data_IF_902502625521
#
_entry.id   IF_902502625521
#
_cell.length_a   1.000
_cell.length_b   1.000
_cell.length_c   1.000
_cell.angle_alpha   90.00
_cell.angle_beta   90.00
_cell.angle_gamma   90.00
#
_symmetry.space_group_name_H-M   'P 1'
#
loop_
_entity.id
_entity.type
_entity.pdbx_description
1 polymer ?
#
# COMPACT_ATOMS: atom_id res chain seq x y z
N UNK A 1 6.93 -22.83 -9.02
CA UNK A 1 5.51 -23.13 -9.13
C UNK A 1 4.98 -22.38 -7.81
N UNK A 2 5.63 -21.96 -7.01
CA UNK A 2 4.88 -21.95 -5.48
C UNK A 2 5.47 -20.52 -4.69
N UNK A 3 5.37 -19.64 -5.72
CA UNK A 3 5.38 -17.96 -5.12
C UNK A 3 4.58 -16.92 -5.31
N UNK A 4 3.54 -17.00 -6.80
CA UNK A 4 2.66 -16.41 -7.58
C UNK A 4 1.51 -16.31 -7.01
N UNK A 5 1.24 -17.11 -6.51
CA UNK A 5 -0.17 -17.25 -5.53
C UNK A 5 -0.67 -16.51 -4.47
N UNK A 6 0.59 -16.18 -3.81
CA UNK A 6 1.24 -15.85 -2.10
C UNK A 6 1.01 -14.32 -1.79
N UNK A 7 1.30 -13.40 -2.53
CA UNK A 7 1.52 -12.25 -2.26
C UNK A 7 -0.15 -11.93 -1.85
N UNK A 8 -1.04 -11.99 -1.72
CA UNK A 8 -2.38 -11.73 -1.27
C UNK A 8 -2.35 -12.05 0.46
N UNK A 9 -1.97 -12.80 0.90
CA UNK A 9 -1.71 -13.51 2.23
C UNK A 9 -0.78 -12.91 2.35
N UNK A 10 0.42 -12.63 2.53
CA UNK A 10 1.41 -11.97 2.73
C UNK A 10 0.81 -10.25 2.88
N UNK A 11 0.18 -9.34 2.08
CA UNK A 11 0.31 -8.07 2.23
C UNK A 11 -1.18 -8.41 3.49
N UNK A 12 -1.89 -8.96 3.20
CA UNK A 12 -3.12 -9.67 3.96
C UNK A 12 -2.79 -9.23 5.75
N UNK A 13 -1.57 -10.06 5.90
CA UNK A 13 -0.57 -10.46 7.38
C UNK A 13 -0.31 -9.02 7.66
N UNK A 14 0.55 -8.98 6.72
CA UNK A 14 0.82 -7.23 6.86
C UNK A 14 0.38 -6.48 7.50
N UNK A 15 -1.21 -6.16 6.70
CA UNK A 15 -2.34 -5.45 7.55
C UNK A 15 -2.69 -5.59 8.66
N UNK A 16 -2.93 -6.91 8.51
CA UNK A 16 -3.50 -7.94 10.20
C UNK A 16 -2.49 -7.00 11.57
N UNK A 17 -0.83 -7.64 11.28
CA UNK A 17 -0.02 -7.69 12.20
C UNK A 17 0.07 -6.11 12.36
N UNK A 18 0.26 -5.09 11.33
CA UNK A 18 0.26 -3.36 11.89
C UNK A 18 -1.28 -2.83 12.24
N UNK A 19 -2.50 -3.61 11.84
CA UNK A 19 -3.23 -2.89 12.48
C UNK A 19 -3.40 -3.46 14.15
N UNK A 20 -2.99 -4.81 14.12
CA UNK A 20 -3.06 -4.94 15.73
C UNK A 20 -2.26 -4.43 16.60
N UNK A 21 -0.80 -4.33 15.97
CA UNK A 21 0.19 -2.84 16.58
C UNK A 21 -0.27 -2.10 16.96
N UNK A 22 -0.60 -1.09 15.83
CA UNK A 22 -1.24 0.17 16.17
C UNK A 22 -2.44 -0.06 17.29
N UNK A 23 -3.19 -0.71 17.32
CA UNK A 23 -4.18 -1.09 17.99
C UNK A 23 -3.43 -1.13 19.78
N UNK A 24 -2.53 -1.82 19.75
CA UNK A 24 -1.97 -2.69 21.00
C UNK A 24 -1.08 -1.22 21.43
N UNK A 25 -0.51 -0.20 20.45
CA UNK A 25 0.03 1.23 20.58
C UNK A 25 -0.96 2.07 21.47
N UNK A 26 -1.66 2.12 20.92
CA UNK A 26 -3.14 3.01 21.12
C UNK A 26 -3.51 2.81 22.86
N UNK A 27 -3.72 1.43 22.82
CA UNK A 27 -4.15 0.85 24.16
C UNK A 27 -3.00 1.03 25.33
N UNK A 28 -1.60 0.62 24.79
CA UNK A 28 -0.59 1.00 26.04
C UNK A 28 -0.40 2.28 26.22
N UNK A 29 -0.79 3.29 25.37
CA UNK A 29 -0.50 5.20 25.01
C UNK A 29 -1.64 5.75 26.42
N UNK A 30 -2.66 4.95 26.15
CA UNK A 30 -3.80 5.01 27.74
C UNK A 30 -3.51 4.67 29.38
N UNK A 31 -2.73 4.00 28.83
CA UNK A 31 -2.33 2.90 30.45
C UNK A 31 -1.15 3.81 31.38
N UNK A 32 -0.49 4.58 30.33
CA UNK A 32 0.88 5.27 30.42
C UNK A 32 0.64 6.57 31.00
N UNK A 33 1.21 7.11 32.39
CA UNK A 33 1.58 8.02 32.28
C UNK A 33 2.66 8.76 32.61
N UNK A 34 4.09 7.97 31.70
CA UNK A 34 5.41 8.43 32.12
C UNK A 34 6.09 8.50 30.95
N UNK A 35 7.22 9.02 30.91
CA UNK A 35 8.14 9.53 29.88
C UNK A 35 8.92 8.39 29.17
N UNK A 36 8.36 6.99 29.20
CA UNK A 36 8.90 6.06 28.41
C UNK A 36 8.19 6.40 27.06
N UNK A 37 7.37 7.24 26.84
CA UNK A 37 6.58 7.67 25.27
C UNK A 37 7.43 8.50 24.11
N UNK A 38 8.43 8.47 24.08
CA UNK A 38 9.36 9.80 23.67
C UNK A 38 9.87 8.65 22.35
N UNK A 39 10.73 7.63 22.98
CA UNK A 39 11.74 7.38 21.92
C UNK A 39 10.52 6.22 20.82
N UNK A 40 9.21 5.93 21.82
CA UNK A 40 7.95 5.42 20.95
C UNK A 40 6.67 5.95 19.71
N UNK A 41 7.25 7.72 20.30
CA UNK A 41 6.40 8.65 19.67
C UNK A 41 7.51 8.61 17.97
N UNK A 42 8.38 8.66 18.06
CA UNK A 42 9.48 9.19 17.29
C UNK A 42 9.51 7.64 16.05
N UNK A 43 8.87 6.26 16.74
CA UNK A 43 9.09 5.06 15.57
C UNK A 43 7.84 4.54 15.33
N UNK A 44 6.98 4.60 15.86
CA UNK A 44 5.51 4.57 15.63
C UNK A 44 4.93 4.14 14.12
N UNK A 45 6.06 4.75 13.28
CA UNK A 45 5.10 5.25 11.95
C UNK A 45 5.97 4.33 10.86
N UNK A 46 7.06 3.94 11.51
CA UNK A 46 8.05 2.52 10.67
C UNK A 46 7.13 1.76 10.40
N UNK A 47 6.36 0.75 11.13
CA UNK A 47 5.87 -0.28 10.80
C UNK A 47 4.43 -0.16 9.50
N UNK A 48 4.32 1.41 9.64
CA UNK A 48 3.46 1.88 7.80
C UNK A 48 4.65 1.93 6.39
N UNK A 49 5.78 1.97 7.03
CA UNK A 49 7.08 1.80 5.79
C UNK A 49 7.14 0.55 5.24
N UNK A 50 7.35 0.04 6.16
CA UNK A 50 7.46 -1.67 6.02
C UNK A 50 6.07 -2.29 5.22
N UNK A 51 5.11 -2.18 5.88
CA UNK A 51 3.33 -2.39 4.85
C UNK A 51 3.75 -1.80 3.46
N UNK A 52 3.47 -0.50 3.48
CA UNK A 52 3.31 -0.52 1.69
C UNK A 52 4.31 -0.70 1.17
N UNK A 53 6.14 -0.32 1.58
CA UNK A 53 7.21 -0.81 0.36
C UNK A 53 6.26 -2.46 0.57
N UNK A 54 6.30 -3.36 1.59
CA UNK A 54 6.08 -4.54 0.62
C UNK A 54 4.68 -4.72 -0.22
N UNK A 55 3.60 -4.37 0.05
CA UNK A 55 2.68 -4.43 -0.49
C UNK A 55 2.63 -3.71 -1.86
N UNK A 56 3.53 -2.44 -1.83
CA UNK A 56 3.63 -1.83 -3.87
C UNK A 56 4.96 -2.53 -4.35
N UNK A 57 5.78 -2.69 -3.43
CA UNK A 57 7.51 -2.87 -4.15
C UNK A 57 7.44 -3.94 -4.75
N UNK A 58 7.17 -5.09 -4.05
CA UNK A 58 6.88 -6.59 -4.55
C UNK A 58 6.04 -6.80 -5.92
N UNK A 59 4.97 -6.39 -5.78
CA UNK A 59 4.06 -6.25 -7.05
C UNK A 59 4.73 -5.28 -8.73
N UNK A 60 4.73 -4.32 -7.67
CA UNK A 60 4.98 -3.24 -8.71
C UNK A 60 6.30 -3.39 -9.36
N UNK A 61 7.36 -4.05 -9.25
CA UNK A 61 8.72 -4.76 -9.64
C UNK A 61 8.19 -5.95 -10.55
N UNK A 62 7.41 -6.65 -10.28
CA UNK A 62 6.93 -8.02 -10.99
C UNK A 62 6.07 -7.11 -12.38
N UNK A 63 5.64 -6.48 -12.23
CA UNK A 63 4.98 -5.72 -12.99
C UNK A 63 5.98 -5.34 -14.38
N UNK A 64 6.82 -4.75 -13.90
CA UNK A 64 7.88 -3.57 -14.88
C UNK A 64 8.84 -5.06 -15.23
N UNK A 65 9.51 -5.61 -14.13
CA UNK A 65 11.03 -6.49 -14.74
C UNK A 65 10.34 -7.76 -15.15
N UNK A 66 9.48 -8.32 -14.73
CA UNK A 66 8.61 -9.98 -15.68
C UNK A 66 7.33 -9.35 -15.98
N UNK A 67 7.49 -8.12 -17.33
CA UNK A 67 6.45 -7.55 -17.76
C UNK A 67 6.18 -9.05 -19.00
N UNK A 68 6.95 -9.77 -19.42
CA UNK A 68 6.70 -11.02 -20.15
C UNK A 68 5.58 -12.18 -19.39
N UNK A 69 5.53 -12.39 -18.68
CA UNK A 69 5.66 -13.52 -17.70
C UNK A 69 3.77 -13.04 -17.33
N UNK A 70 3.81 -11.58 -16.62
CA UNK A 70 2.49 -10.85 -15.73
C UNK A 70 1.93 -10.56 -16.85
N UNK A 71 2.29 -9.74 -18.09
CA UNK A 71 1.33 -9.59 -19.10
C UNK A 71 0.55 -10.41 -19.78
N UNK A 72 0.95 -11.64 -20.10
CA UNK A 72 0.44 -12.74 -20.72
C UNK A 72 -0.51 -13.03 -19.40
N UNK A 73 -0.37 -13.48 -18.19
CA UNK A 73 -1.66 -13.63 -17.08
C UNK A 73 -2.85 -12.40 -17.26
N UNK A 74 -2.56 -11.04 -17.38
CA UNK A 74 -3.59 -10.25 -17.17
C UNK A 74 -4.34 -10.14 -18.26
N UNK A 75 -3.45 -9.96 -19.60
CA UNK A 75 -4.27 -10.42 -20.96
C UNK A 75 -4.94 -11.37 -21.06
N UNK A 76 -4.86 -12.64 -20.61
CA UNK A 76 -6.10 -13.91 -20.49
C UNK A 76 -7.01 -13.75 -19.32
N UNK A 77 -6.86 -12.67 -18.29
CA UNK A 77 -7.59 -12.86 -17.20
C UNK A 77 -8.89 -11.74 -17.60
N UNK A 78 -8.53 -10.44 -18.79
CA UNK A 78 -9.00 -9.34 -19.04
C UNK A 78 -9.99 -9.82 -20.67
N UNK A 79 -9.10 -10.95 -21.07
CA UNK A 79 -9.77 -11.25 -22.58
C UNK A 79 -11.04 -11.28 -22.53
N UNK A 80 -12.42 -11.39 -21.82
CA UNK A 80 -13.36 -11.39 -22.02
C UNK A 80 -14.40 -9.74 -21.56
N UNK A 81 -13.76 -8.79 -20.90
CA UNK A 81 -13.93 -7.88 -20.39
C UNK A 81 -14.40 -6.54 -21.57
N UNK A 82 -14.81 -5.48 -20.90
CA UNK A 82 -14.84 -4.30 -21.92
C UNK A 82 -12.88 -3.72 -21.82
N UNK A 83 -12.26 -3.65 -20.86
CA UNK A 83 -10.73 -3.17 -21.06
C UNK A 83 -9.85 -3.71 -21.82
N UNK A 84 -9.97 -5.26 -22.79
CA UNK A 84 -9.38 -5.55 -23.75
C UNK A 84 -9.99 -4.89 -24.91
N UNK A 85 -10.93 -4.61 -25.21
CA UNK A 85 -11.74 -3.92 -26.15
C UNK A 85 -10.93 -2.44 -26.70
N UNK A 86 -10.30 -1.75 -25.66
CA UNK A 86 -9.90 -0.69 -25.63
C UNK A 86 -8.81 -0.37 -26.60
N UNK A 87 -8.20 0.49 -27.23
CA UNK A 87 -7.35 0.45 -27.56
C UNK A 87 -5.91 0.54 -26.88
N UNK A 88 -4.87 -0.83 -27.63
CA UNK A 88 -3.94 -0.79 -27.26
C UNK A 88 -4.00 -1.75 -26.37
N UNK A 89 -5.32 -2.19 -25.61
CA UNK A 89 -5.78 -3.89 -24.96
C UNK A 89 -5.38 -3.14 -23.24
N UNK A 90 -5.26 -4.15 -23.05
CA UNK A 90 -5.30 -3.88 -21.13
C UNK A 90 -3.82 -3.58 -21.13
N UNK A 91 -2.63 -3.83 -21.61
CA UNK A 91 -1.25 -3.52 -21.59
C UNK A 91 -0.64 -1.95 -20.94
N UNK A 92 -1.29 -0.73 -21.45
CA UNK A 92 -0.65 0.30 -21.02
C UNK A 92 -1.19 0.22 -19.68
N UNK A 93 -2.31 -0.17 -18.86
CA UNK A 93 -2.99 -0.20 -18.16
C UNK A 93 -2.29 -0.94 -16.54
N UNK A 94 -2.07 -1.93 -16.86
CA UNK A 94 -1.21 -2.58 -16.15
C UNK A 94 0.07 -2.34 -15.47
N UNK A 95 1.12 -1.79 -17.18
CA UNK A 95 2.25 -0.35 -16.78
C UNK A 95 1.99 0.55 -15.83
N UNK A 96 1.24 1.02 -16.50
CA UNK A 96 0.74 2.55 -15.72
C UNK A 96 0.23 1.65 -13.93
N UNK A 97 0.00 0.70 -13.99
CA UNK A 97 0.01 0.41 -12.47
C UNK A 97 1.15 -0.55 -11.97
N UNK A 98 2.19 -0.79 -12.46
CA UNK A 98 3.20 -1.41 -12.35
C UNK A 98 3.95 0.20 -11.95
N UNK A 99 3.80 1.51 -12.79
CA UNK A 99 4.79 2.50 -12.29
C UNK A 99 4.54 3.08 -10.98
N UNK A 100 2.81 3.56 -10.62
CA UNK A 100 2.22 3.80 -9.74
C UNK A 100 2.75 3.28 -8.52
N UNK A 101 2.47 1.51 -8.65
CA UNK A 101 2.94 0.54 -7.58
C UNK A 101 4.54 1.00 -7.22
N UNK A 102 5.65 1.01 -8.09
CA UNK A 102 6.83 1.32 -7.98
C UNK A 102 7.13 2.64 -7.63
N UNK A 103 6.19 3.84 -8.04
CA UNK A 103 6.40 5.33 -7.18
C UNK A 103 6.32 4.97 -5.60
N UNK A 104 5.67 4.35 -4.95
CA UNK A 104 5.49 4.44 -3.49
C UNK A 104 6.89 3.83 -2.65
N UNK A 105 7.63 2.61 -2.93
CA UNK A 105 8.86 2.29 -2.28
C UNK A 105 9.82 3.07 -2.77
N UNK A 106 9.90 4.00 -3.76
CA UNK A 106 10.67 5.45 -4.46
C UNK A 106 10.58 6.24 -3.46
N UNK A 107 9.25 6.62 -3.17
CA UNK A 107 8.78 7.56 -2.22
C UNK A 107 9.27 7.74 -0.70
N UNK A 108 8.65 6.42 -0.22
CA UNK A 108 9.25 6.19 1.18
C UNK A 108 10.41 5.88 1.17
N UNK A 109 11.74 5.49 0.54
CA UNK A 109 13.24 5.70 0.38
C UNK A 109 13.13 6.81 0.53
N UNK A 110 12.88 8.36 -0.17
CA UNK A 110 13.19 9.80 -0.17
C UNK A 110 12.69 9.76 1.71
N UNK A 111 11.29 9.53 1.88
CA UNK A 111 10.87 9.71 2.89
C UNK A 111 11.78 9.52 4.41
N UNK A 112 12.42 8.19 4.20
CA UNK A 112 13.35 7.31 5.02
C UNK A 112 14.78 8.53 4.92
N UNK A 113 14.89 8.77 3.75
CA UNK A 113 16.50 9.47 3.79
C UNK A 113 15.91 10.73 5.04
N UNK A 114 15.09 11.78 4.38
CA UNK A 114 14.57 13.01 4.31
C UNK A 114 13.89 12.60 6.59
N UNK A 115 13.79 11.27 6.58
CA UNK A 115 13.66 11.08 8.26
C UNK A 115 12.12 11.93 8.96
N UNK A 116 10.69 11.41 7.84
CA UNK A 116 9.82 12.05 7.76
C UNK A 116 8.96 11.60 8.39
N UNK A 117 9.42 10.06 8.81
CA UNK A 117 8.90 9.30 10.15
C UNK A 117 8.38 9.92 11.69
N UNK A 118 9.78 11.03 11.76
CA UNK A 118 9.89 11.60 12.93
C UNK A 118 8.98 12.69 13.26
N UNK A 119 7.89 13.22 12.31
CA UNK A 119 7.09 13.86 12.22
C UNK A 119 7.20 15.10 12.73
N UNK A 120 8.54 15.64 12.82
CA UNK A 120 9.06 17.00 13.11
C UNK A 120 8.73 18.10 12.48
N UNK A 121 8.48 17.66 10.74
CA UNK A 121 8.00 18.40 9.77
C UNK A 121 7.15 17.82 8.81
N UNK A 122 6.27 18.78 7.55
CA UNK A 122 5.64 17.86 6.93
C UNK A 122 5.77 16.89 6.54
N UNK A 123 5.15 15.82 6.09
CA UNK A 123 6.19 14.54 5.86
C UNK A 123 5.22 14.36 4.56
N UNK A 124 6.33 15.13 3.70
CA UNK A 124 5.39 15.12 2.23
C UNK A 124 5.37 14.11 1.07
N UNK A 125 6.83 13.25 1.36
CA UNK A 125 6.92 12.14 0.54
C UNK A 125 6.06 10.94 1.15
N UNK A 126 6.05 10.55 2.66
CA UNK A 126 5.17 9.68 2.96
C UNK A 126 3.53 10.18 2.68
N UNK A 127 3.09 11.45 3.07
CA UNK A 127 1.69 11.70 2.48
C UNK A 127 1.46 11.63 1.24
N UNK A 128 2.38 11.65 0.18
CA UNK A 128 1.94 11.22 -1.28
C UNK A 128 2.36 10.07 -1.58
N UNK A 129 3.19 9.40 -0.77
CA UNK A 129 2.91 7.81 -1.38
C UNK A 129 1.67 7.21 -0.37
N UNK A 130 1.94 7.28 0.59
CA UNK A 130 0.28 6.85 1.04
C UNK A 130 -1.28 7.40 0.32
N UNK A 131 -1.11 8.44 -0.42
CA UNK A 131 -1.92 8.79 -1.12
C UNK A 131 -1.98 8.32 -2.64
N UNK A 132 -0.87 7.85 -3.09
CA UNK A 132 -1.00 7.23 -4.15
C UNK A 132 -1.28 5.43 -4.34
N UNK A 133 -1.18 5.04 -2.99
CA UNK A 133 -1.14 3.50 -2.66
C UNK A 133 -3.12 3.73 -2.58
N UNK A 134 -3.47 4.95 -1.93
CA UNK A 134 -4.89 4.35 -2.27
C UNK A 134 -5.21 4.96 -3.53
N UNK A 135 -5.08 5.13 -4.09
CA UNK A 135 -5.46 5.35 -5.35
C UNK A 135 -5.37 4.07 -6.15
N UNK A 136 -3.87 3.31 -6.50
CA UNK A 136 -3.83 2.15 -6.66
C UNK A 136 -4.74 0.87 -6.25
N UNK A 137 -4.79 1.24 -5.01
CA UNK A 137 -5.67 0.13 -4.38
C UNK A 137 -7.38 -0.01 -5.23
N UNK A 138 -7.56 1.74 -4.99
CA UNK A 138 -8.94 1.44 -5.98
C UNK A 138 -8.97 1.08 -6.95
N UNK A 139 -7.72 1.31 -7.74
CA UNK A 139 -7.82 1.12 -9.57
C UNK A 139 -8.00 -0.39 -9.43
N UNK A 140 -6.76 -1.10 -8.81
CA UNK A 140 -6.97 -2.47 -8.70
C UNK A 140 -8.22 -2.99 -8.15
N UNK A 141 -9.03 -2.53 -7.65
CA UNK A 141 -10.59 -2.96 -7.00
C UNK A 141 -11.39 -3.04 -7.96
N UNK A 142 -11.30 -1.81 -8.49
CA UNK A 142 -11.65 -1.69 -10.14
C UNK A 142 -11.59 -2.80 -10.75
N UNK A 143 -10.14 -3.05 -11.25
CA UNK A 143 -10.12 -4.33 -12.31
C UNK A 143 -10.23 -5.01 -12.07
N UNK A 144 -10.75 -5.79 -10.49
CA UNK A 144 -10.64 -7.09 -10.18
C UNK A 144 -12.49 -7.05 -10.06
N UNK A 145 -13.08 -5.98 -10.10
CA UNK A 145 -14.73 -6.07 -10.04
C UNK A 145 -15.02 -6.14 -11.14
N UNK A 146 -14.00 -6.12 -12.51
CA UNK A 146 -14.71 -5.86 -13.79
C UNK A 146 -14.58 -7.53 -14.51
N UNK A 147 -13.49 -8.26 -14.01
CA UNK A 147 -13.29 -9.77 -13.74
C UNK A 147 -13.78 -10.59 -13.28
N UNK A 148 -14.72 -9.73 -12.43
CA UNK A 148 -15.79 -10.53 -11.19
C UNK A 148 -15.19 -11.41 -9.96
N UNK A 149 -13.98 -10.99 -9.54
CA UNK A 149 -13.23 -11.76 -8.35
C UNK A 149 -13.35 -10.68 -7.18
N UNK A 150 -15.03 -10.46 -6.40
CA UNK A 150 -15.15 -10.08 -5.53
C UNK A 150 -14.36 -9.98 -4.51
N UNK A 151 -13.82 -11.66 -4.04
CA UNK A 151 -12.94 -11.75 -2.65
C UNK A 151 -12.14 -10.41 -2.68
N UNK A 152 -11.01 -11.14 -4.05
CA UNK A 152 -10.12 -9.93 -4.10
C UNK A 152 -10.48 -8.06 -3.89
N UNK A 153 -11.69 -7.79 -4.62
CA UNK A 153 -11.76 -6.81 -4.55
C UNK A 153 -12.28 -6.05 -3.07
N UNK A 154 -12.94 -7.15 -2.45
CA UNK A 154 -13.25 -6.63 -1.05
C UNK A 154 -11.97 -6.35 -0.15
N UNK A 155 -10.72 -7.57 -0.35
CA UNK A 155 -9.74 -7.08 0.49
C UNK A 155 -9.15 -5.86 0.10
N UNK A 156 -8.79 -5.00 -1.33
CA UNK A 156 -8.62 -3.84 -1.69
C UNK A 156 -9.49 -2.66 -1.14
N UNK A 157 -10.78 -2.94 -1.22
CA UNK A 157 -11.55 -1.71 -0.15
C UNK A 157 -11.24 -1.75 1.26
N UNK A 158 -10.97 -3.08 1.88
CA UNK A 158 -10.61 -3.01 3.07
C UNK A 158 -8.85 -2.46 3.26
N UNK A 159 -8.04 -2.70 2.17
CA UNK A 159 -6.90 -1.87 2.13
C UNK A 159 -6.72 -0.40 2.11
N UNK A 160 -7.77 0.36 0.98
CA UNK A 160 -7.76 1.23 0.96
C UNK A 160 -8.36 2.26 2.02
N UNK A 161 -9.40 1.88 2.80
CA UNK A 161 -9.84 2.51 3.92
C UNK A 161 -8.93 2.20 5.23
N UNK A 162 -8.52 0.98 4.99
CA UNK A 162 -7.35 1.14 6.21
C UNK A 162 -6.15 2.09 5.76
N UNK A 163 -5.61 2.60 5.16
CA UNK A 163 -4.93 3.07 4.76
C UNK A 163 -5.13 4.51 4.59
N UNK A 164 -5.89 4.89 4.26
CA UNK A 164 -7.17 5.97 4.32
C UNK A 164 -6.91 6.37 6.31
N UNK A 165 -7.52 5.25 6.97
CA UNK A 165 -7.17 5.74 8.45
C UNK A 165 -5.92 6.06 8.88
N UNK A 166 -4.89 5.51 8.50
CA UNK A 166 -3.38 5.83 8.39
C UNK A 166 -3.29 6.64 8.25
N UNK A 167 -3.30 7.50 7.06
CA UNK A 167 -3.23 8.60 6.39
C UNK A 167 -3.58 9.93 7.71
N UNK A 168 -4.99 9.41 7.53
CA UNK A 168 -5.63 10.38 9.40
C UNK A 168 -4.95 10.55 10.03
N UNK A 169 -4.43 9.63 10.80
CA UNK A 169 -3.70 9.32 11.98
C UNK A 169 -1.89 9.91 11.60
N UNK A 170 -1.69 10.14 10.52
CA UNK A 170 -0.31 11.12 10.62
C UNK A 170 -0.34 12.15 10.31
N UNK A 171 -1.41 12.54 9.73
CA UNK A 171 -1.39 13.96 9.60
C UNK A 171 -2.22 14.70 11.45
N UNK A 172 -3.30 14.23 11.77
CA UNK A 172 -3.78 13.92 13.08
C UNK A 172 -2.22 14.66 14.11
N UNK A 173 -1.46 13.44 13.99
CA UNK A 173 -0.17 13.70 14.52
C UNK A 173 0.76 14.54 14.63
N UNK A 174 0.87 15.17 13.55
CA UNK A 174 1.19 16.35 12.67
C UNK A 174 1.00 17.32 13.14
N UNK A 175 -0.48 17.54 13.55
CA UNK A 175 -1.08 18.85 14.31
C UNK A 175 -0.47 18.94 15.91
N UNK A 176 0.07 18.22 16.26
CA UNK A 176 0.36 17.50 18.05
C UNK A 176 1.66 18.42 18.35
N UNK A 177 2.48 18.48 17.61
CA UNK A 177 3.99 18.18 17.36
C UNK A 177 4.32 20.07 16.86
#
# INVERSE_FOLDING_TARGET
MLRLLSNHGGSANLFFFVSLLYFLLWWLERQSSNNSLKLFNHIRILPLYFMLFYTMGFPGWEKIMNSAQVMGRYINLFSNSFLSKLPGGINPFIYFLGLMELSVPILLVVSLIKSEFSLKKYPFYLILAIYITIITFVMLCFGLSVILNFPGATNLVFYSIFTLGLYYYVVANLRTN
#
